data_IF_374215589166
#
_entry.id   IF_374215589166
#
_cell.length_a   1.000
_cell.length_b   1.000
_cell.length_c   1.000
_cell.angle_alpha   90.00
_cell.angle_beta   90.00
_cell.angle_gamma   90.00
#
_symmetry.space_group_name_H-M   'P 1'
#
loop_
_entity.id
_entity.type
_entity.pdbx_description
1 polymer ?
#
# COMPACT_ATOMS: atom_id res chain seq x y z
N UNK A 1 3.00 -47.48 8.60
CA UNK A 1 1.81 -46.88 8.83
C UNK A 1 1.48 -46.09 9.85
N UNK A 2 1.66 -44.49 9.91
CA UNK A 2 1.06 -43.77 8.79
C UNK A 2 2.27 -42.21 8.94
N UNK A 3 2.87 -41.48 7.81
CA UNK A 3 3.32 -40.66 7.93
C UNK A 3 2.63 -39.01 7.89
N UNK A 4 2.73 -38.14 8.36
CA UNK A 4 2.36 -36.68 8.66
C UNK A 4 1.97 -35.97 7.33
N UNK A 5 0.84 -35.48 7.33
CA UNK A 5 0.74 -34.87 6.85
C UNK A 5 0.62 -32.91 7.06
N UNK A 6 1.59 -32.57 6.71
CA UNK A 6 2.28 -31.33 6.72
C UNK A 6 1.05 -30.75 5.51
N UNK A 7 0.16 -30.11 5.32
CA UNK A 7 -0.31 -29.23 3.99
C UNK A 7 0.53 -28.55 4.28
N UNK A 8 1.21 -28.18 3.36
CA UNK A 8 1.85 -27.01 2.97
C UNK A 8 0.97 -26.14 1.80
N UNK A 9 0.44 -24.87 2.20
CA UNK A 9 -0.14 -24.31 1.59
C UNK A 9 0.76 -23.79 0.43
N UNK A 10 0.74 -23.98 -0.57
CA UNK A 10 0.98 -23.14 -1.88
C UNK A 10 0.69 -21.74 -2.06
N UNK A 11 1.04 -21.07 -1.25
CA UNK A 11 0.88 -19.55 -1.85
C UNK A 11 1.59 -19.04 -3.30
N UNK A 12 0.75 -19.49 -3.85
CA UNK A 12 1.05 -18.73 -5.57
C UNK A 12 1.52 -17.51 -5.54
N UNK A 13 2.54 -17.72 -5.90
CA UNK A 13 2.84 -15.93 -6.01
C UNK A 13 2.60 -15.14 -7.13
N UNK A 14 1.56 -14.59 -6.24
CA UNK A 14 0.35 -13.39 -7.43
C UNK A 14 1.32 -12.39 -7.83
N UNK A 15 2.57 -12.40 -7.39
CA UNK A 15 3.15 -10.88 -7.76
C UNK A 15 3.62 -10.65 -9.41
N UNK A 16 2.78 -9.44 -9.91
CA UNK A 16 3.03 -9.09 -11.15
C UNK A 16 4.46 -8.61 -11.30
N UNK A 17 5.43 -8.23 -10.60
CA UNK A 17 6.75 -7.74 -10.76
C UNK A 17 7.53 -8.36 -9.47
N UNK A 18 8.76 -8.11 -9.20
CA UNK A 18 9.67 -9.01 -8.30
C UNK A 18 9.80 -7.56 -7.50
N UNK A 19 10.30 -7.56 -5.99
CA UNK A 19 10.32 -6.65 -5.62
C UNK A 19 11.63 -6.62 -5.09
N UNK A 20 12.50 -5.23 -5.18
CA UNK A 20 13.83 -4.98 -4.62
C UNK A 20 13.46 -4.49 -3.47
N UNK A 21 14.54 -4.84 -2.31
CA UNK A 21 14.72 -4.40 -1.29
C UNK A 21 15.42 -3.65 -1.31
N UNK A 22 14.99 -2.01 -1.31
CA UNK A 22 15.35 -0.71 -0.70
C UNK A 22 15.62 0.14 0.49
N UNK A 23 16.53 0.70 0.51
CA UNK A 23 16.40 1.68 2.05
C UNK A 23 16.30 2.92 1.82
N UNK A 24 15.95 3.56 0.79
CA UNK A 24 16.19 4.77 0.30
C UNK A 24 14.90 5.92 1.24
N UNK A 25 15.32 6.89 1.06
CA UNK A 25 14.08 8.05 1.63
C UNK A 25 13.22 8.13 0.77
N UNK A 26 11.76 8.24 1.54
CA UNK A 26 10.34 8.38 0.61
C UNK A 26 9.72 9.31 1.10
N UNK A 27 9.33 9.95 0.11
CA UNK A 27 8.18 11.00 1.00
C UNK A 27 6.55 10.82 -0.38
N UNK A 28 5.79 11.25 0.18
CA UNK A 28 4.58 10.92 -0.48
C UNK A 28 4.06 11.86 -0.13
N UNK A 29 3.22 13.02 -1.37
CA UNK A 29 2.56 13.77 -1.57
C UNK A 29 1.23 13.37 -2.07
N UNK A 30 -0.19 13.75 -0.55
CA UNK A 30 -1.66 13.25 -1.47
C UNK A 30 -2.02 14.56 -2.54
N UNK A 31 -1.91 13.79 -3.39
CA UNK A 31 -2.76 14.53 -4.57
C UNK A 31 -3.83 15.22 -5.07
N UNK A 32 -5.12 13.87 -3.85
CA UNK A 32 -6.27 13.95 -3.73
C UNK A 32 -7.25 14.33 -2.63
N UNK A 33 -7.56 16.20 -3.08
CA UNK A 33 -7.98 16.53 -1.94
C UNK A 33 -9.30 16.36 -1.29
N UNK A 34 -10.19 15.60 -1.44
CA UNK A 34 -11.43 14.95 -0.85
C UNK A 34 -11.76 13.26 -1.20
N UNK A 35 -12.06 12.68 -0.93
CA UNK A 35 -12.25 11.34 -1.08
C UNK A 35 -13.64 11.68 -0.50
N UNK A 36 -14.51 11.24 -1.40
CA UNK A 36 -16.02 10.73 -0.93
C UNK A 36 -16.46 9.31 -1.25
N UNK A 37 -17.75 8.98 -0.73
CA UNK A 37 -18.15 7.92 -0.44
C UNK A 37 -19.02 7.25 0.69
N UNK A 38 -19.66 6.13 0.73
CA UNK A 38 -20.63 5.62 1.20
C UNK A 38 -20.41 5.13 2.54
N UNK A 39 -21.17 5.93 3.69
CA UNK A 39 -20.69 5.13 4.86
C UNK A 39 -21.07 3.45 5.62
N UNK A 40 -20.29 2.73 6.10
CA UNK A 40 -20.74 1.12 5.99
C UNK A 40 -20.71 1.04 7.82
N UNK A 41 -20.31 2.05 8.61
CA UNK A 41 -20.19 2.04 10.21
C UNK A 41 -20.06 3.15 10.50
N UNK A 42 -20.42 3.77 11.74
CA UNK A 42 -19.84 5.12 12.65
C UNK A 42 -20.18 4.99 13.82
N UNK A 43 -18.98 5.23 14.68
CA UNK A 43 -19.34 4.93 16.07
C UNK A 43 -18.65 6.59 16.54
N UNK A 44 -18.47 6.53 18.18
CA UNK A 44 -17.72 7.71 18.61
C UNK A 44 -16.30 7.93 18.27
N UNK A 45 -15.56 6.55 18.10
CA UNK A 45 -13.97 6.58 17.56
C UNK A 45 -14.18 6.59 15.97
N UNK A 46 -14.88 6.58 15.17
CA UNK A 46 -14.47 6.81 13.98
C UNK A 46 -15.55 6.46 12.86
N UNK A 47 -15.14 6.24 11.06
CA UNK A 47 -15.96 5.52 10.94
C UNK A 47 -14.96 4.90 9.79
N UNK A 48 -16.39 3.69 8.91
CA UNK A 48 -15.71 3.02 8.04
C UNK A 48 -16.54 3.66 6.77
N UNK A 49 -15.98 3.48 5.78
CA UNK A 49 -16.59 4.06 4.18
C UNK A 49 -15.73 3.52 3.26
N UNK A 50 -16.70 3.83 1.75
CA UNK A 50 -16.14 3.20 1.03
C UNK A 50 -16.30 4.07 -0.33
N UNK A 51 -15.07 4.09 -1.10
CA UNK A 51 -14.87 5.31 -2.21
C UNK A 51 -14.83 4.09 -3.84
N UNK A 52 -15.24 4.77 -4.57
CA UNK A 52 -14.66 4.35 -6.33
C UNK A 52 -13.55 5.51 -6.22
N UNK A 53 -13.27 5.99 -5.61
CA UNK A 53 -12.34 7.35 -6.24
C UNK A 53 -10.70 6.79 -6.04
N UNK A 54 -10.01 6.98 -6.21
CA UNK A 54 -8.86 6.32 -6.06
C UNK A 54 -7.66 7.61 -5.05
N UNK A 55 -6.86 7.51 -3.74
CA UNK A 55 -6.28 8.26 -3.33
C UNK A 55 -4.82 8.47 -3.98
N UNK A 56 -5.06 9.32 -4.88
CA UNK A 56 -3.82 10.10 -5.93
C UNK A 56 -3.00 10.64 -4.99
N UNK A 57 -1.51 9.91 -5.38
CA UNK A 57 -0.17 10.35 -4.92
C UNK A 57 1.04 10.83 -5.68
N UNK A 58 2.00 11.36 -5.57
CA UNK A 58 2.96 11.87 -6.17
C UNK A 58 4.36 11.41 -4.61
N UNK A 59 5.09 10.05 -5.66
CA UNK A 59 6.24 9.84 -4.59
C UNK A 59 7.63 10.56 -4.98
N UNK A 60 8.13 11.09 -4.14
CA UNK A 60 9.56 11.76 -4.61
C UNK A 60 10.47 10.52 -3.55
N UNK A 61 11.44 9.67 -4.33
CA UNK A 61 12.73 9.11 -3.61
C UNK A 61 13.89 9.05 -3.91
N UNK A 62 14.67 9.44 -2.91
CA UNK A 62 16.14 10.04 -2.65
C UNK A 62 16.80 8.91 -3.38
N UNK A 63 16.96 8.28 -4.66
CA UNK A 63 18.25 7.07 -5.08
C UNK A 63 19.45 7.78 -5.24
N UNK A 64 19.89 6.78 -5.36
CA UNK A 64 21.79 7.01 -5.70
C UNK A 64 21.80 8.22 -7.02
N UNK A 65 21.00 8.03 -7.82
CA UNK A 65 20.98 8.49 -9.20
C UNK A 65 20.46 10.20 -9.16
N UNK A 66 19.86 10.14 -7.58
CA UNK A 66 19.52 11.58 -7.36
C UNK A 66 17.93 11.54 -7.32
N UNK A 67 17.39 12.21 -6.57
CA UNK A 67 15.79 12.35 -6.75
C UNK A 67 14.49 11.92 -7.58
N UNK A 68 13.83 10.87 -7.48
CA UNK A 68 13.01 10.79 -8.63
C UNK A 68 11.67 10.47 -8.23
N UNK A 69 10.83 11.52 -8.99
CA UNK A 69 9.57 11.65 -8.94
C UNK A 69 8.63 10.56 -9.66
N UNK A 70 7.25 9.76 -9.26
CA UNK A 70 6.66 8.97 -10.06
C UNK A 70 5.17 9.34 -9.12
N UNK A 71 3.89 8.89 -10.14
CA UNK A 71 2.75 9.16 -9.84
C UNK A 71 1.62 8.03 -9.21
N UNK A 72 0.91 7.80 -8.77
CA UNK A 72 0.67 6.40 -8.39
C UNK A 72 -0.68 6.85 -7.38
N UNK A 73 -1.26 5.31 -6.83
CA UNK A 73 -2.50 5.45 -5.98
C UNK A 73 -1.81 5.02 -4.78
N UNK A 74 -2.88 5.55 -3.52
CA UNK A 74 -2.36 4.56 -2.16
C UNK A 74 -2.94 3.37 -2.57
N UNK A 75 -3.17 2.23 -2.37
CA UNK A 75 -3.76 1.04 -2.57
C UNK A 75 -4.09 0.39 -0.92
N UNK A 76 -3.05 0.70 0.02
CA UNK A 76 -3.36 -0.09 1.41
C UNK A 76 -2.43 1.05 2.68
N UNK A 77 -2.89 1.02 3.08
CA UNK A 77 -2.15 1.75 4.67
C UNK A 77 -2.55 0.34 5.87
N UNK A 78 -1.16 -0.03 6.49
CA UNK A 78 -1.44 -1.27 7.80
C UNK A 78 -0.57 -0.91 8.64
N UNK A 79 -1.03 -0.93 9.85
CA UNK A 79 0.12 -0.76 11.03
C UNK A 79 0.55 -2.21 11.68
N UNK A 80 2.13 -1.54 11.45
CA UNK A 80 3.25 -2.06 11.76
C UNK A 80 3.41 -2.31 13.31
N UNK A 81 3.80 -3.28 13.83
CA UNK A 81 4.36 -3.54 15.20
C UNK A 81 4.43 -2.01 15.81
N UNK A 82 4.30 -1.75 17.11
CA UNK A 82 4.28 -0.30 17.94
C UNK A 82 3.32 0.89 16.91
N UNK A 83 3.92 1.68 16.83
CA UNK A 83 3.46 3.41 15.77
C UNK A 83 3.65 3.33 14.24
N UNK A 84 4.51 2.18 13.89
CA UNK A 84 4.68 2.85 12.34
C UNK A 84 3.75 2.22 11.59
N UNK A 85 3.82 2.64 10.47
CA UNK A 85 2.26 2.36 9.30
C UNK A 85 3.76 1.96 8.16
N UNK A 86 2.91 0.87 7.49
CA UNK A 86 2.99 0.81 5.79
C UNK A 86 2.69 1.46 5.42
N UNK A 87 2.96 1.82 4.13
CA UNK A 87 2.27 2.71 2.71
C UNK A 87 2.40 1.65 1.57
N UNK A 88 1.29 1.22 1.29
CA UNK A 88 1.47 0.57 0.15
C UNK A 88 0.89 1.71 -1.64
N UNK A 89 2.13 2.37 -2.53
CA UNK A 89 1.54 2.79 -3.63
C UNK A 89 1.50 1.59 -4.80
N UNK A 90 0.62 1.98 -5.50
CA UNK A 90 0.59 1.34 -7.10
C UNK A 90 1.16 2.66 -7.68
N UNK A 91 2.41 2.61 -8.47
CA UNK A 91 2.43 3.80 -9.35
C UNK A 91 1.73 3.65 -10.65
N UNK A 92 1.00 4.94 -11.19
CA UNK A 92 0.87 4.59 -12.62
C UNK A 92 1.72 3.58 -13.45
N UNK A 93 1.46 3.11 -14.60
CA UNK A 93 1.71 2.50 -15.36
C UNK A 93 2.08 3.87 -16.53
N UNK A 94 2.79 4.12 -17.23
CA UNK A 94 3.53 4.68 -18.64
C UNK A 94 3.14 3.86 -19.79
#
# INVERSE_FOLDING_TARGET
MDQPNSRSASTSNRRRAERRSCEEHVRIQIDTPCLEGESANLSQSGILFFTEGELKVSVEIDGPEGPQTFTGSLVRCERVKGERRGWAVEFDRD
#
